data_IF_861645048948
#
_entry.id   IF_861645048948
#
_cell.length_a   1.000
_cell.length_b   1.000
_cell.length_c   1.000
_cell.angle_alpha   90.00
_cell.angle_beta   90.00
_cell.angle_gamma   90.00
#
_symmetry.space_group_name_H-M   'P 1'
#
loop_
_entity.id
_entity.type
_entity.pdbx_description
1 polymer ?
#
# COMPACT_ATOMS: atom_id res chain seq x y z
N UNK A 1 -32.15 -13.74 6.11
CA UNK A 1 -30.53 -13.55 6.74
C UNK A 1 -29.58 -14.56 6.26
N UNK A 2 -28.92 -13.65 5.07
CA UNK A 2 -27.82 -14.81 4.50
C UNK A 2 -26.74 -14.72 5.40
N UNK A 3 -26.82 -16.70 5.31
CA UNK A 3 -25.23 -17.31 6.12
C UNK A 3 -24.43 -16.55 6.00
N UNK A 4 -23.54 -15.45 6.47
CA UNK A 4 -21.66 -14.93 6.10
C UNK A 4 -21.06 -16.16 6.77
N UNK A 5 -21.10 -16.89 5.17
CA UNK A 5 -20.17 -18.31 5.54
C UNK A 5 -18.18 -17.61 5.24
N UNK A 6 -18.29 -16.95 6.16
CA UNK A 6 -16.85 -16.42 6.01
C UNK A 6 -15.61 -17.37 6.97
N UNK A 7 -14.46 -17.82 6.53
CA UNK A 7 -13.86 -18.61 7.25
C UNK A 7 -13.22 -17.95 8.37
N UNK A 8 -12.98 -18.08 9.55
CA UNK A 8 -11.88 -17.24 10.27
C UNK A 8 -10.74 -16.55 10.23
N UNK A 9 -9.93 -17.43 8.92
CA UNK A 9 -8.62 -16.94 8.68
C UNK A 9 -8.72 -15.88 7.66
N UNK A 10 -9.58 -15.78 6.88
CA UNK A 10 -10.04 -14.51 6.08
C UNK A 10 -9.95 -13.55 6.87
N UNK A 11 -11.35 -13.66 7.65
CA UNK A 11 -11.53 -12.65 8.74
C UNK A 11 -10.62 -12.32 9.20
N UNK A 12 -9.80 -12.78 9.93
CA UNK A 12 -8.09 -12.41 10.40
C UNK A 12 -7.46 -11.40 9.31
N UNK A 13 -7.35 -12.03 8.23
CA UNK A 13 -6.91 -11.21 7.30
C UNK A 13 -7.39 -9.96 6.78
N UNK A 14 -8.63 -9.97 6.10
CA UNK A 14 -9.14 -8.79 6.28
C UNK A 14 -9.19 -7.38 7.43
N UNK A 15 -9.40 -8.40 8.51
CA UNK A 15 -9.75 -7.17 9.85
C UNK A 15 -7.53 -6.46 9.82
N UNK A 16 -6.34 -7.19 9.34
CA UNK A 16 -5.08 -6.92 9.52
C UNK A 16 -4.76 -6.20 8.91
N UNK A 17 -5.49 -6.25 6.90
CA UNK A 17 -5.27 -5.00 5.74
C UNK A 17 -6.19 -4.30 6.62
N UNK A 18 -7.39 -4.22 6.81
CA UNK A 18 -7.47 -2.80 7.22
C UNK A 18 -7.09 -2.12 8.36
N UNK A 19 -6.97 -2.53 9.10
CA UNK A 19 -5.77 -1.82 10.38
C UNK A 19 -4.62 -1.83 9.62
N UNK A 20 -4.02 -1.73 8.41
CA UNK A 20 -3.07 -1.67 8.41
C UNK A 20 -3.62 0.36 7.11
N UNK A 21 -4.76 -0.71 6.53
CA UNK A 21 -5.21 0.72 5.54
C UNK A 21 -5.82 2.06 6.36
N UNK A 22 -6.08 1.89 7.66
CA UNK A 22 -6.56 2.96 8.92
C UNK A 22 -5.53 3.95 8.75
N UNK A 23 -4.46 4.41 8.52
CA UNK A 23 -3.42 5.45 8.28
C UNK A 23 -3.30 6.22 7.26
N UNK A 24 -3.72 7.90 7.42
CA UNK A 24 -4.14 8.62 6.82
C UNK A 24 -2.89 8.59 5.54
N UNK A 25 -1.71 8.57 5.57
CA UNK A 25 -0.52 8.53 4.66
C UNK A 25 -1.00 7.76 3.68
N UNK A 26 -1.19 5.97 4.88
CA UNK A 26 -0.94 4.82 3.62
C UNK A 26 -2.45 4.98 2.73
N UNK A 27 -3.25 5.63 2.68
CA UNK A 27 -4.39 5.96 2.03
C UNK A 27 -4.29 6.85 1.16
N UNK A 28 -3.28 8.19 1.01
CA UNK A 28 -2.89 9.04 0.45
C UNK A 28 -1.89 7.94 -0.75
N UNK A 29 -1.08 7.18 -0.44
CA UNK A 29 -0.04 6.64 -1.58
C UNK A 29 -1.01 5.67 -2.34
N UNK A 30 -1.81 5.19 -1.92
CA UNK A 30 -2.67 4.26 -2.40
C UNK A 30 -3.36 5.06 -3.68
N UNK A 31 -4.24 6.24 -3.12
CA UNK A 31 -4.96 6.88 -4.31
C UNK A 31 -3.92 7.44 -5.03
N UNK A 32 -2.50 7.70 -4.86
CA UNK A 32 -1.82 8.03 -5.77
C UNK A 32 -1.09 7.07 -6.58
N UNK A 33 -0.79 5.63 -5.85
CA UNK A 33 -0.49 4.85 -7.33
C UNK A 33 -1.63 4.29 -7.99
N UNK A 34 -3.08 4.48 -7.42
CA UNK A 34 -4.26 4.21 -8.46
C UNK A 34 -4.19 4.89 -9.40
N UNK A 35 -3.85 6.35 -9.30
CA UNK A 35 -3.77 7.13 -10.21
C UNK A 35 -3.12 7.25 -11.40
N UNK A 36 -1.70 7.19 -10.92
CA UNK A 36 -0.28 7.18 -11.69
C UNK A 36 0.37 5.90 -12.40
N UNK A 37 -0.60 4.47 -11.73
CA UNK A 37 0.23 3.04 -12.38
C UNK A 37 1.16 2.81 -11.47
N UNK A 38 2.55 3.43 -11.45
CA UNK A 38 3.27 3.30 -10.37
C UNK A 38 4.68 4.35 -10.22
N UNK A 39 4.71 4.67 -9.12
CA UNK A 39 5.86 5.32 -8.48
C UNK A 39 6.74 5.11 -7.77
N UNK A 40 8.10 5.84 -7.77
CA UNK A 40 9.10 5.65 -7.05
C UNK A 40 8.96 6.38 -5.90
N UNK A 41 9.93 5.64 -4.55
CA UNK A 41 9.77 6.40 -3.71
C UNK A 41 10.07 7.92 -3.72
N UNK A 42 10.83 8.78 -4.61
CA UNK A 42 10.88 10.01 -4.56
C UNK A 42 10.19 11.05 -5.06
N UNK A 43 9.29 10.17 -6.16
CA UNK A 43 8.03 10.77 -6.50
C UNK A 43 6.52 11.17 -5.17
N UNK A 44 6.64 9.89 -4.68
CA UNK A 44 5.98 9.69 -3.44
C UNK A 44 6.28 11.12 -2.48
N UNK A 45 7.37 10.69 -2.07
CA UNK A 45 7.51 11.51 -0.75
C UNK A 45 7.19 12.96 -1.46
N UNK A 46 7.57 13.82 -2.52
CA UNK A 46 7.38 14.67 -2.94
C UNK A 46 6.13 15.64 -3.26
N UNK A 47 4.88 14.17 -3.81
CA UNK A 47 3.86 14.60 -3.70
C UNK A 47 3.23 14.64 -2.86
N UNK A 48 3.38 13.78 -1.81
CA UNK A 48 2.84 14.36 -0.35
C UNK A 48 3.26 15.04 0.35
N UNK A 49 4.29 15.50 0.13
CA UNK A 49 5.81 16.86 0.62
C UNK A 49 5.61 16.38 1.81
N UNK A 50 6.27 14.80 1.80
CA UNK A 50 6.75 14.11 3.88
C UNK A 50 8.21 14.08 3.60
N UNK A 51 8.55 13.86 4.71
CA UNK A 51 10.21 13.25 4.38
C UNK A 51 10.21 12.16 4.32
N UNK A 52 11.34 11.59 2.97
CA UNK A 52 11.60 10.26 2.50
C UNK A 52 11.91 9.09 3.30
N UNK A 53 12.34 9.37 4.49
CA UNK A 53 12.32 8.16 5.14
C UNK A 53 10.71 8.07 5.80
N UNK A 54 9.65 8.61 6.42
CA UNK A 54 8.42 8.38 6.22
C UNK A 54 7.81 7.61 5.35
N UNK A 55 7.89 8.42 4.19
CA UNK A 55 7.05 7.43 2.84
C UNK A 55 8.27 5.72 2.82
N UNK A 56 9.13 5.56 2.87
CA UNK A 56 9.84 4.50 2.67
C UNK A 56 9.24 3.62 3.64
N UNK A 57 9.13 3.97 5.31
CA UNK A 57 8.51 3.53 6.21
C UNK A 57 6.94 3.23 6.13
N UNK A 58 5.82 3.70 5.24
CA UNK A 58 4.92 3.56 5.15
C UNK A 58 4.38 2.61 3.58
N UNK A 59 5.50 2.68 2.78
CA UNK A 59 5.51 1.83 1.43
C UNK A 59 6.28 -0.01 1.71
N UNK A 60 7.03 0.53 2.64
CA UNK A 60 7.48 -0.88 3.19
C UNK A 60 6.63 -1.95 4.07
N UNK A 61 5.74 -0.82 4.84
CA UNK A 61 4.39 -1.50 5.90
C UNK A 61 3.20 -2.16 5.00
N UNK A 62 3.07 -1.38 3.97
CA UNK A 62 2.01 -2.25 2.93
C UNK A 62 2.65 -3.11 1.67
N UNK A 63 3.82 -3.25 1.44
CA UNK A 63 4.46 -4.00 0.66
C UNK A 63 4.41 -5.14 1.80
N UNK A 64 5.00 -4.97 2.78
CA UNK A 64 4.40 -6.81 3.84
C UNK A 64 3.30 -6.64 3.92
N UNK A 65 2.29 -6.02 3.72
CA UNK A 65 0.98 -6.55 3.66
C UNK A 65 0.88 -7.25 2.50
N UNK A 66 1.26 -6.96 1.30
CA UNK A 66 0.87 -7.34 0.13
C UNK A 66 -0.11 -6.51 -0.73
N UNK A 67 -0.44 -5.00 0.08
CA UNK A 67 -0.94 -3.96 -0.22
C UNK A 67 -0.55 -3.17 -2.05
N UNK A 68 0.54 -3.35 -1.38
CA UNK A 68 1.76 -3.08 -2.72
C UNK A 68 2.94 -3.94 -3.37
N UNK A 69 3.15 -4.17 -4.59
CA UNK A 69 4.18 -4.74 -5.21
C UNK A 69 5.71 -3.66 -5.61
N UNK A 70 6.75 -4.02 -5.79
CA UNK A 70 7.49 -3.46 -6.15
C UNK A 70 7.92 -3.65 -7.28
N UNK A 71 9.03 -2.87 -8.19
CA UNK A 71 9.91 -3.73 -9.44
C UNK A 71 11.14 -2.17 -9.33
N UNK A 72 11.99 -3.19 -9.30
CA UNK A 72 13.29 -2.57 -9.63
C UNK A 72 13.69 -2.21 -11.11
N UNK A 73 13.66 -1.07 -11.88
CA UNK A 73 13.97 -0.31 -12.79
C UNK A 73 15.32 0.29 -13.10
N UNK A 74 15.72 -0.77 -13.64
CA UNK A 74 17.66 0.03 -13.15
C UNK A 74 17.89 0.11 -11.89
N UNK A 75 18.28 2.00 -11.56
CA UNK A 75 18.59 1.88 -9.75
C UNK A 75 17.99 2.67 -8.93
N UNK A 76 16.18 2.38 -9.68
CA UNK A 76 15.01 2.76 -8.94
C UNK A 76 14.32 1.71 -8.59
N UNK A 77 13.41 1.92 -7.90
CA UNK A 77 12.33 0.99 -7.12
C UNK A 77 11.10 1.86 -7.58
N UNK A 78 10.15 1.10 -8.06
CA UNK A 78 8.70 1.43 -8.70
C UNK A 78 7.52 0.77 -7.73
N UNK A 79 6.59 1.15 -7.13
CA UNK A 79 5.80 0.72 -6.54
C UNK A 79 4.44 0.99 -7.38
N UNK A 80 3.34 0.04 -6.97
CA UNK A 80 2.18 -0.18 -7.39
C UNK A 80 1.32 -0.76 -6.41
N UNK A 81 -0.03 -0.37 -6.75
CA UNK A 81 -1.28 -1.37 -5.83
C UNK A 81 -1.24 -2.70 -6.43
N UNK A 82 -1.11 -3.59 -5.54
CA UNK A 82 -1.54 -5.18 -5.94
C UNK A 82 -2.51 -5.42 -6.86
N UNK A 83 -2.86 -6.37 -7.48
CA UNK A 83 -3.63 -6.65 -7.80
C UNK A 83 -4.42 -7.67 -7.27
N UNK A 84 -5.20 -7.59 -6.16
CA UNK A 84 -6.06 -8.33 -5.08
C UNK A 84 -7.27 -9.49 -6.10
#
# INVERSE_FOLDING_TARGET
MKSINLNSEDLHTAASMLKVLGHPIRILIIELLDESSKMSVTEIFKALKIEQAIASHHLNTLKNKRILISERVGKNTYYSVSNL
#
